data_IF_769003746658
#
_entry.id   IF_769003746658
#
_cell.length_a   1.000
_cell.length_b   1.000
_cell.length_c   1.000
_cell.angle_alpha   90.00
_cell.angle_beta   90.00
_cell.angle_gamma   90.00
#
_symmetry.space_group_name_H-M   'P 1'
#
loop_
_entity.id
_entity.type
_entity.pdbx_description
1 polymer ?
#
# COMPACT_ATOMS: atom_id res chain seq x y z
N UNK A 1 -54.49 1.12 37.66
CA UNK A 1 -53.44 0.74 36.93
C UNK A 1 -53.75 2.38 35.92
N UNK A 2 -53.35 2.66 35.17
CA UNK A 2 -53.11 3.98 34.51
C UNK A 2 -53.17 3.71 33.11
N UNK A 3 -54.47 4.37 32.04
CA UNK A 3 -53.91 3.98 31.00
C UNK A 3 -53.09 4.84 29.97
N UNK A 4 -51.84 4.11 29.46
CA UNK A 4 -50.77 4.91 28.66
C UNK A 4 -51.61 5.81 27.69
N UNK A 5 -52.65 5.85 27.21
CA UNK A 5 -52.84 5.96 26.19
C UNK A 5 -54.29 7.71 26.59
N UNK A 6 -54.75 7.58 27.73
CA UNK A 6 -56.13 8.89 27.64
C UNK A 6 -55.73 8.80 29.55
N UNK A 7 -54.50 7.89 30.01
CA UNK A 7 -54.05 8.79 31.66
C UNK A 7 -55.76 8.40 32.68
N UNK A 8 -56.99 7.62 32.28
CA UNK A 8 -57.87 7.52 32.87
C UNK A 8 -57.31 6.38 34.04
N UNK A 9 -57.87 6.46 35.14
CA UNK A 9 -57.45 5.68 36.22
C UNK A 9 -58.69 4.44 35.87
N UNK A 10 -57.55 2.88 35.98
CA UNK A 10 -58.92 1.89 36.00
C UNK A 10 -58.30 0.76 36.90
N UNK A 11 -59.19 -0.18 37.45
CA UNK A 11 -59.23 -1.17 38.51
C UNK A 11 -58.03 -2.20 37.59
N UNK A 12 -57.34 -2.75 39.11
CA UNK A 12 -55.98 -3.20 38.44
C UNK A 12 -56.31 -5.19 37.56
N UNK A 13 -57.81 -5.35 37.65
CA UNK A 13 -58.33 -6.21 36.73
C UNK A 13 -58.94 -5.98 35.59
N UNK A 14 -58.79 -5.06 35.42
CA UNK A 14 -59.27 -4.45 33.17
C UNK A 14 -58.44 -4.54 32.85
N UNK A 15 -58.89 -5.39 31.79
CA UNK A 15 -57.71 -6.03 30.58
C UNK A 15 -57.80 -4.50 29.44
N UNK A 16 -59.17 -3.63 29.59
CA UNK A 16 -59.39 -3.03 28.60
C UNK A 16 -59.10 -1.58 29.19
N UNK A 17 -59.12 -0.35 29.22
CA UNK A 17 -59.27 0.90 29.60
C UNK A 17 -60.58 1.12 29.19
N UNK A 18 -61.47 1.47 30.12
CA UNK A 18 -63.07 1.68 29.96
C UNK A 18 -63.57 3.12 29.24
N UNK A 19 -62.56 3.84 29.21
CA UNK A 19 -62.69 5.29 28.91
C UNK A 19 -62.23 5.14 26.98
N UNK A 20 -60.95 4.73 26.36
CA UNK A 20 -60.69 4.53 24.74
C UNK A 20 -60.67 3.11 24.62
N UNK A 21 -60.92 1.88 25.61
CA UNK A 21 -60.84 1.05 24.99
C UNK A 21 -59.32 0.16 24.38
N UNK A 22 -57.98 0.98 25.10
CA UNK A 22 -56.91 0.78 24.83
C UNK A 22 -56.46 -0.60 25.58
N UNK A 23 -55.68 -1.62 25.61
CA UNK A 23 -54.91 -2.86 26.09
C UNK A 23 -54.29 -2.36 27.35
N UNK A 24 -54.43 -2.65 28.23
CA UNK A 24 -54.03 -2.15 29.52
C UNK A 24 -53.16 -3.58 29.85
N UNK A 25 -51.84 -3.40 29.51
CA UNK A 25 -50.71 -4.34 30.05
C UNK A 25 -50.79 -4.88 31.41
N UNK A 26 -50.15 -5.47 32.46
CA UNK A 26 -49.47 -5.48 33.55
C UNK A 26 -48.15 -5.50 33.15
N UNK A 27 -47.68 -5.25 34.13
CA UNK A 27 -46.08 -5.04 34.66
C UNK A 27 -45.32 -6.11 34.12
N UNK A 28 -45.95 -7.07 34.08
CA UNK A 28 -45.46 -8.53 33.76
C UNK A 28 -45.70 -8.95 32.15
N UNK A 29 -46.68 -8.60 31.92
CA UNK A 29 -46.97 -8.67 30.45
C UNK A 29 -45.87 -7.48 29.91
N UNK A 30 -45.94 -6.26 29.82
CA UNK A 30 -44.59 -5.35 28.93
C UNK A 30 -43.75 -6.44 29.10
N UNK A 31 -43.00 -6.35 30.54
CA UNK A 31 -41.78 -7.17 30.11
C UNK A 31 -41.48 -8.37 29.62
N UNK A 32 -42.36 -9.04 29.70
CA UNK A 32 -42.66 -10.49 28.73
C UNK A 32 -42.40 -9.88 27.14
N UNK A 33 -43.36 -8.83 26.75
CA UNK A 33 -43.18 -7.87 25.33
C UNK A 33 -42.06 -8.40 25.23
N UNK A 34 -40.92 -6.84 25.82
CA UNK A 34 -39.51 -6.22 25.61
C UNK A 34 -38.96 -7.20 25.70
N UNK A 35 -39.20 -8.50 26.69
CA UNK A 35 -37.89 -9.38 25.76
C UNK A 35 -38.03 -10.04 25.12
N UNK A 36 -39.41 -10.34 24.13
CA UNK A 36 -39.91 -10.95 23.15
C UNK A 36 -39.49 -10.20 21.87
N UNK A 37 -39.79 -8.87 22.13
CA UNK A 37 -38.95 -7.85 21.01
C UNK A 37 -37.18 -8.00 20.94
N UNK A 38 -36.59 -7.90 22.04
CA UNK A 38 -35.24 -8.33 22.28
C UNK A 38 -34.63 -9.67 21.08
N UNK A 39 -35.19 -10.34 21.37
CA UNK A 39 -34.93 -12.18 21.43
C UNK A 39 -35.31 -12.22 19.87
N UNK A 40 -36.49 -11.15 19.28
CA UNK A 40 -36.93 -11.34 17.83
C UNK A 40 -35.63 -10.22 16.85
N UNK A 41 -35.41 -9.51 17.97
CA UNK A 41 -34.50 -8.40 17.05
C UNK A 41 -32.75 -9.24 16.76
N UNK A 42 -32.28 -10.11 17.72
CA UNK A 42 -31.41 -10.67 17.76
C UNK A 42 -31.29 -11.66 16.53
N UNK A 43 -32.19 -12.07 16.80
CA UNK A 43 -32.53 -13.91 15.62
C UNK A 43 -32.34 -13.32 14.24
N UNK A 44 -32.63 -11.78 14.18
CA UNK A 44 -33.18 -11.29 12.81
C UNK A 44 -31.19 -10.86 12.08
N UNK A 45 -30.57 -9.88 13.25
CA UNK A 45 -29.72 -9.60 12.76
C UNK A 45 -28.45 -11.16 12.66
N UNK A 46 -28.86 -12.30 13.30
CA UNK A 46 -27.94 -12.98 13.40
C UNK A 46 -28.16 -14.24 11.88
N UNK A 47 -29.56 -13.55 11.32
CA UNK A 47 -29.64 -14.42 10.03
C UNK A 47 -28.90 -13.84 9.06
N UNK A 48 -29.50 -12.19 8.81
CA UNK A 48 -28.84 -11.05 8.17
C UNK A 48 -27.39 -11.51 8.02
N UNK A 49 -26.73 -11.25 9.11
CA UNK A 49 -25.25 -11.72 8.81
C UNK A 49 -24.62 -12.87 8.52
N UNK A 50 -25.42 -14.16 8.63
CA UNK A 50 -25.25 -15.14 7.80
C UNK A 50 -25.24 -15.01 6.29
N UNK A 51 -26.81 -14.91 6.21
CA UNK A 51 -27.18 -14.31 4.58
C UNK A 51 -26.05 -13.22 3.98
N UNK A 52 -25.44 -12.18 4.77
CA UNK A 52 -24.58 -11.51 4.09
C UNK A 52 -22.87 -12.38 3.97
N UNK A 53 -22.78 -13.32 4.99
CA UNK A 53 -21.90 -13.84 4.67
C UNK A 53 -21.49 -15.12 3.85
N UNK A 54 -22.83 -15.52 3.27
CA UNK A 54 -23.31 -16.74 2.27
C UNK A 54 -23.01 -15.95 0.86
N UNK A 55 -23.27 -14.92 0.92
CA UNK A 55 -23.71 -14.27 -0.11
C UNK A 55 -22.07 -13.65 -0.94
N UNK A 56 -21.34 -13.08 0.41
CA UNK A 56 -20.09 -12.90 -0.19
C UNK A 56 -19.15 -13.88 -0.52
N UNK A 57 -18.73 -15.14 -0.08
CA UNK A 57 -18.70 -16.65 -0.34
C UNK A 57 -19.07 -17.27 -1.57
N UNK A 58 -20.02 -17.15 -1.94
CA UNK A 58 -20.79 -17.26 -3.29
C UNK A 58 -20.13 -16.25 -4.46
N UNK A 59 -19.74 -14.81 -4.03
CA UNK A 59 -19.62 -13.87 -5.54
C UNK A 59 -17.77 -14.08 -5.10
N UNK A 60 -17.16 -14.49 -4.08
CA UNK A 60 -15.87 -14.82 -4.62
C UNK A 60 -15.63 -15.99 -5.11
N UNK A 61 -16.34 -17.31 -5.17
CA UNK A 61 -16.51 -18.20 -6.11
C UNK A 61 -16.34 -18.32 -7.76
N UNK A 62 -17.32 -17.31 -7.52
CA UNK A 62 -18.01 -16.88 -9.02
C UNK A 62 -17.53 -16.15 -9.86
N UNK A 63 -16.15 -14.78 -9.19
CA UNK A 63 -15.37 -14.26 -9.47
C UNK A 63 -14.22 -15.17 -10.49
N UNK A 64 -13.70 -15.96 -9.08
CA UNK A 64 -12.45 -17.24 -9.95
C UNK A 64 -12.76 -17.96 -10.88
N UNK A 65 -14.16 -18.01 -10.92
CA UNK A 65 -14.33 -19.17 -12.16
C UNK A 65 -14.90 -18.36 -13.68
N UNK A 66 -14.85 -17.24 -13.13
CA UNK A 66 -14.96 -16.24 -14.65
C UNK A 66 -13.87 -15.84 -15.63
N UNK A 67 -12.49 -15.10 -14.37
CA UNK A 67 -11.61 -14.69 -14.59
C UNK A 67 -10.58 -16.36 -15.05
N UNK A 68 -11.10 -17.69 -14.78
CA UNK A 68 -10.27 -18.60 -15.52
C UNK A 68 -11.00 -19.15 -16.42
N UNK A 69 -12.32 -18.69 -16.72
CA UNK A 69 -12.43 -18.90 -18.72
C UNK A 69 -12.31 -17.91 -19.43
N UNK A 70 -11.88 -16.60 -19.11
CA UNK A 70 -11.61 -15.63 -19.60
C UNK A 70 -10.15 -15.69 -20.33
N UNK A 71 -9.11 -16.84 -18.67
CA UNK A 71 -7.70 -16.47 -19.44
C UNK A 71 -7.75 -17.92 -20.74
N UNK A 72 -8.20 -18.80 -20.52
CA UNK A 72 -8.43 -20.01 -21.09
C UNK A 72 -8.94 -19.88 -22.37
N UNK A 73 -9.76 -18.52 -22.80
CA UNK A 73 -10.18 -18.25 -24.13
C UNK A 73 -8.97 -17.24 -24.79
N UNK A 74 -8.30 -17.04 -23.96
CA UNK A 74 -7.19 -15.69 -24.55
C UNK A 74 -6.08 -16.37 -25.17
N UNK A 75 -5.57 -18.04 -24.43
CA UNK A 75 -4.55 -18.89 -24.73
C UNK A 75 -5.15 -19.74 -26.29
N UNK A 76 -6.16 -19.40 -26.71
CA UNK A 76 -6.86 -20.18 -27.97
C UNK A 76 -6.04 -19.25 -29.23
N UNK A 77 -6.28 -18.27 -29.37
CA UNK A 77 -6.43 -17.37 -30.25
C UNK A 77 -4.88 -16.41 -30.61
N UNK A 78 -3.84 -17.32 -30.15
CA UNK A 78 -2.64 -16.73 -30.62
C UNK A 78 -2.22 -17.41 -31.92
N UNK A 79 -2.13 -15.87 -33.02
CA UNK A 79 -2.20 -16.50 -34.16
C UNK A 79 -0.39 -16.62 -34.32
N UNK A 80 0.14 -17.48 -35.72
CA UNK A 80 1.59 -17.80 -35.71
C UNK A 80 2.56 -16.76 -35.66
N UNK A 81 1.55 -15.61 -35.99
CA UNK A 81 2.86 -14.47 -36.16
C UNK A 81 2.97 -13.89 -34.76
N UNK A 82 1.99 -14.02 -33.53
CA UNK A 82 2.11 -13.76 -32.44
C UNK A 82 2.71 -14.46 -31.69
N UNK A 83 3.07 -15.87 -31.89
CA UNK A 83 4.07 -16.64 -31.59
C UNK A 83 5.22 -16.59 -31.42
N UNK A 84 5.38 -16.23 -33.21
CA UNK A 84 6.79 -15.70 -34.15
C UNK A 84 7.44 -14.43 -33.17
N UNK A 85 6.50 -13.79 -32.88
CA UNK A 85 6.95 -12.39 -32.26
C UNK A 85 7.09 -12.46 -30.52
N UNK A 86 6.56 -13.37 -30.13
CA UNK A 86 6.56 -13.97 -28.28
C UNK A 86 8.11 -14.76 -28.59
N UNK A 87 8.21 -15.49 -29.11
CA UNK A 87 9.54 -16.16 -29.42
C UNK A 87 10.75 -15.20 -29.24
N UNK A 88 10.67 -14.31 -30.46
CA UNK A 88 11.29 -13.74 -30.57
C UNK A 88 12.17 -12.51 -29.13
N UNK A 89 10.89 -12.54 -28.58
CA UNK A 89 10.71 -11.88 -27.77
C UNK A 89 11.36 -12.98 -26.46
N UNK A 90 11.15 -13.82 -26.06
CA UNK A 90 11.84 -14.83 -24.94
C UNK A 90 13.01 -15.24 -25.24
N UNK A 91 13.80 -15.39 -26.37
CA UNK A 91 15.41 -15.39 -27.00
C UNK A 91 15.98 -13.63 -26.23
N UNK A 92 15.21 -12.80 -25.96
CA UNK A 92 15.65 -11.38 -25.47
C UNK A 92 15.80 -11.43 -23.87
N UNK A 93 15.58 -12.70 -22.91
CA UNK A 93 15.91 -12.85 -21.63
C UNK A 93 16.99 -11.31 -21.76
N UNK A 94 16.44 -10.54 -20.33
CA UNK A 94 17.30 -9.20 -20.52
C UNK A 94 18.88 -9.99 -19.39
N UNK A 95 20.08 -9.84 -20.52
CA UNK A 95 20.92 -10.64 -19.78
C UNK A 95 21.22 -9.49 -18.69
N UNK A 96 21.54 -10.27 -17.70
CA UNK A 96 21.73 -9.39 -16.67
C UNK A 96 23.19 -9.05 -16.65
N UNK A 97 22.79 -7.59 -16.81
CA UNK A 97 24.06 -6.67 -17.22
C UNK A 97 24.88 -7.13 -15.67
N UNK A 98 26.62 -7.03 -15.66
CA UNK A 98 27.09 -7.10 -14.58
C UNK A 98 27.98 -5.48 -14.75
N UNK A 99 28.17 -4.89 -13.76
CA UNK A 99 28.97 -4.00 -13.42
C UNK A 99 29.64 -4.38 -12.29
N UNK A 100 30.99 -3.46 -12.42
CA UNK A 100 32.01 -3.39 -11.83
C UNK A 100 32.48 -1.67 -11.40
N UNK A 101 32.54 -1.29 -10.25
CA UNK A 101 32.45 -0.31 -9.23
C UNK A 101 33.70 0.29 -9.43
N UNK A 102 34.56 1.56 -9.08
CA UNK A 102 35.61 1.85 -8.24
C UNK A 102 35.41 3.51 -7.99
N UNK A 103 36.26 3.61 -7.23
CA UNK A 103 36.31 5.17 -6.15
C UNK A 103 37.72 5.67 -6.14
N UNK A 104 37.24 6.80 -6.60
CA UNK A 104 38.69 7.43 -6.59
C UNK A 104 38.59 9.00 -5.99
N UNK A 105 39.79 9.03 -4.99
CA UNK A 105 39.76 10.65 -4.15
C UNK A 105 40.58 10.73 -5.03
N UNK A 106 40.14 12.43 -4.86
CA UNK A 106 41.34 13.40 -5.23
C UNK A 106 41.43 14.73 -4.61
N UNK A 107 42.50 14.91 -4.15
CA UNK A 107 42.93 15.73 -3.00
C UNK A 107 42.79 17.31 -3.32
N UNK A 108 42.14 18.13 -2.87
CA UNK A 108 41.76 19.69 -3.70
C UNK A 108 43.65 20.79 -3.10
N UNK A 109 43.34 21.67 -3.97
CA UNK A 109 44.50 22.18 -3.33
C UNK A 109 44.54 23.13 -1.93
N UNK A 110 45.72 23.14 -1.69
CA UNK A 110 46.22 23.93 -0.68
C UNK A 110 45.31 25.14 -0.10
N UNK A 111 44.78 25.68 -0.92
CA UNK A 111 43.77 26.17 -0.59
C UNK A 111 42.09 26.32 -0.97
N UNK A 112 41.63 24.84 -0.77
CA UNK A 112 40.50 24.51 -0.44
C UNK A 112 40.02 24.24 -2.16
N UNK A 113 40.56 25.05 -3.48
CA UNK A 113 40.27 25.04 -4.84
C UNK A 113 40.33 23.56 -5.39
N UNK A 114 39.18 22.92 -5.89
CA UNK A 114 39.36 22.00 -7.00
C UNK A 114 40.63 21.76 -7.60
N UNK A 115 41.63 20.72 -7.67
CA UNK A 115 42.55 20.38 -8.69
C UNK A 115 41.77 20.25 -9.89
N UNK A 116 42.01 21.29 -10.62
CA UNK A 116 41.15 20.53 -12.04
C UNK A 116 41.80 19.55 -12.77
N UNK A 117 43.52 19.95 -12.63
CA UNK A 117 44.04 19.39 -13.74
C UNK A 117 44.27 17.89 -13.09
N UNK A 118 44.54 17.47 -12.21
CA UNK A 118 44.36 16.23 -11.75
C UNK A 118 43.31 15.30 -11.65
N UNK A 119 41.47 16.02 -11.80
CA UNK A 119 40.56 15.70 -11.96
C UNK A 119 40.64 15.44 -13.46
N UNK A 120 40.89 16.04 -14.36
CA UNK A 120 41.00 16.11 -15.71
C UNK A 120 42.07 14.84 -16.24
N UNK A 121 42.68 15.00 -15.69
CA UNK A 121 43.85 13.42 -16.15
C UNK A 121 43.19 12.11 -15.69
N UNK A 122 42.73 11.90 -14.15
CA UNK A 122 42.07 10.71 -13.66
C UNK A 122 40.85 10.72 -14.85
N UNK A 123 40.01 11.62 -15.19
CA UNK A 123 38.66 10.96 -15.72
C UNK A 123 39.34 10.76 -17.21
N UNK A 124 40.76 11.48 -17.45
CA UNK A 124 40.87 11.24 -19.32
C UNK A 124 41.30 9.47 -18.98
N UNK A 125 41.89 9.18 -18.11
CA UNK A 125 42.41 7.78 -17.81
C UNK A 125 41.46 7.18 -17.62
N UNK A 126 40.86 7.16 -16.61
CA UNK A 126 39.27 6.34 -16.59
C UNK A 126 37.96 6.38 -17.87
N UNK A 127 38.24 7.23 -18.81
CA UNK A 127 37.43 6.88 -19.72
C UNK A 127 37.95 6.26 -21.17
N UNK A 128 39.09 6.18 -21.10
CA UNK A 128 40.11 5.14 -22.09
C UNK A 128 40.13 4.16 -21.28
N UNK A 129 39.82 3.69 -20.39
CA UNK A 129 39.68 2.14 -19.25
C UNK A 129 38.27 1.88 -19.51
N UNK A 130 37.38 2.35 -19.96
CA UNK A 130 35.89 1.73 -20.67
C UNK A 130 35.13 2.24 -19.58
N UNK A 131 35.37 3.09 -18.03
CA UNK A 131 35.13 3.26 -17.03
C UNK A 131 33.92 4.81 -17.38
N UNK A 132 32.60 4.74 -17.25
CA UNK A 132 31.44 5.58 -16.94
C UNK A 132 31.47 6.24 -15.59
N UNK A 133 31.68 7.74 -15.65
CA UNK A 133 31.72 8.44 -13.98
C UNK A 133 29.98 8.01 -14.02
N UNK A 134 29.93 7.87 -12.69
CA UNK A 134 28.34 8.05 -12.23
C UNK A 134 28.24 9.10 -11.47
N UNK A 135 28.62 9.11 -10.24
CA UNK A 135 28.42 10.51 -9.40
C UNK A 135 30.02 10.87 -8.95
N UNK A 136 29.87 12.34 -8.86
CA UNK A 136 30.95 12.87 -7.74
C UNK A 136 30.23 13.61 -6.50
N UNK A 137 31.14 13.62 -5.33
CA UNK A 137 31.13 14.20 -4.14
C UNK A 137 32.34 15.21 -3.81
N UNK A 138 31.85 16.12 -2.91
CA UNK A 138 32.92 17.10 -2.83
C UNK A 138 32.54 17.50 -1.11
N UNK A 139 33.74 17.01 -0.28
CA UNK A 139 33.45 17.53 1.18
C UNK A 139 33.74 18.74 1.32
N UNK A 140 33.30 19.89 1.30
CA UNK A 140 33.58 21.25 1.65
C UNK A 140 33.48 21.49 2.75
N UNK A 141 34.42 20.52 3.76
CA UNK A 141 34.59 20.84 5.01
C UNK A 141 35.50 22.15 5.55
N UNK A 142 34.19 23.35 5.74
CA UNK A 142 34.47 24.96 6.30
C UNK A 142 35.64 25.64 6.20
N UNK A 143 35.91 26.17 5.01
CA UNK A 143 36.32 27.65 4.96
C UNK A 143 35.81 28.69 6.02
N UNK A 144 36.00 28.40 7.50
CA UNK A 144 36.44 29.96 8.13
C UNK A 144 37.75 30.81 8.10
N UNK A 145 38.19 31.12 7.82
CA UNK A 145 39.11 31.83 7.71
C UNK A 145 39.50 33.06 8.20
N UNK A 146 39.64 33.15 9.69
CA UNK A 146 39.38 34.23 10.58
C UNK A 146 40.53 33.37 11.85
N UNK A 147 41.30 33.67 12.13
CA UNK A 147 42.12 33.40 13.03
C UNK A 147 42.47 32.04 14.06
N UNK A 148 43.59 31.07 13.29
CA UNK A 148 43.94 29.97 14.01
C UNK A 148 43.87 28.93 13.03
N UNK A 149 44.84 28.60 12.89
CA UNK A 149 44.65 27.08 11.82
C UNK A 149 43.79 25.54 12.23
N UNK A 150 42.65 25.44 11.37
CA UNK A 150 42.75 24.53 11.15
C UNK A 150 41.47 23.96 9.48
N UNK A 151 42.35 24.26 8.54
CA UNK A 151 41.86 23.80 7.23
C UNK A 151 41.87 22.10 7.53
N UNK A 152 40.43 22.09 7.47
CA UNK A 152 40.08 20.19 6.80
C UNK A 152 40.27 20.33 5.60
N UNK A 153 41.17 19.38 5.26
CA UNK A 153 41.86 18.85 3.60
C UNK A 153 40.29 19.02 3.20
N UNK A 154 39.74 19.32 1.74
CA UNK A 154 38.38 19.24 0.74
C UNK A 154 39.29 18.35 -0.09
N UNK A 155 38.30 16.82 -0.37
CA UNK A 155 38.70 16.47 -1.48
C UNK A 155 37.15 16.09 -2.37
N UNK A 156 37.94 15.52 -3.71
CA UNK A 156 36.66 15.02 -4.36
C UNK A 156 36.75 13.56 -4.28
N UNK A 157 35.24 13.38 -4.36
CA UNK A 157 35.48 11.83 -4.51
C UNK A 157 34.66 11.60 -5.67
N UNK A 158 34.94 10.67 -6.40
CA UNK A 158 34.63 10.08 -7.71
C UNK A 158 34.04 8.88 -8.17
N UNK A 159 32.46 8.40 -8.26
CA UNK A 159 32.23 7.15 -8.47
C UNK A 159 31.65 6.87 -9.91
N UNK A 160 32.85 5.44 -10.59
CA UNK A 160 32.60 5.26 -11.56
C UNK A 160 32.29 3.81 -11.74
N UNK A 161 31.57 3.08 -12.70
CA UNK A 161 31.03 1.92 -12.82
C UNK A 161 31.57 1.72 -14.56
N UNK A 162 31.60 0.14 -14.57
CA UNK A 162 31.89 -0.38 -16.20
C UNK A 162 31.72 -1.57 -16.00
N UNK A 163 30.54 -1.87 -17.41
CA UNK A 163 30.15 -3.25 -17.84
C UNK A 163 31.22 -4.03 -17.79
N UNK A 164 30.76 -5.68 -17.42
CA UNK A 164 31.53 -6.67 -17.21
C UNK A 164 31.36 -7.58 -18.34
N UNK A 165 32.10 -8.16 -18.68
CA UNK A 165 31.66 -8.91 -20.40
C UNK A 165 31.19 -10.35 -19.70
#
# INVERSE_FOLDING_TARGET
MVCPRCHETNTNLSRFCKKCGAVLLTQAELKKKEMNIALTQEVQMKREKEEAARKAQAQSSTQASTQAQAAAQAESEETPIQRAINKANASKAPQQLKFEYDVVTVPNKTNGSTDVKALKKILAQKAADGWRLVSTYSNELGHISTAGTNSTICEDVLYFEKLTR
#
